data_IF_281484499851
#
_entry.id   IF_281484499851
#
_cell.length_a   1.000
_cell.length_b   1.000
_cell.length_c   1.000
_cell.angle_alpha   90.00
_cell.angle_beta   90.00
_cell.angle_gamma   90.00
#
_symmetry.space_group_name_H-M   'P 1'
#
loop_
_entity.id
_entity.type
_entity.pdbx_description
1 polymer ?
#
# COMPACT_ATOMS: atom_id res chain seq x y z
N UNK A 1 -12.22 3.02 7.38
CA UNK A 1 -11.67 1.28 7.79
C UNK A 1 -9.84 2.17 7.75
N UNK A 2 -9.29 1.88 8.96
CA UNK A 2 -7.90 1.98 8.67
C UNK A 2 -7.05 0.58 8.34
N UNK A 3 -6.11 0.25 8.40
CA UNK A 3 -4.93 -0.67 8.41
C UNK A 3 -4.92 -0.66 9.42
N UNK A 4 -4.10 -1.86 9.99
CA UNK A 4 -3.89 -2.38 11.53
C UNK A 4 -2.35 -1.85 11.06
N UNK A 5 -1.26 -1.73 12.11
CA UNK A 5 -0.03 -1.49 12.31
C UNK A 5 0.64 -2.58 11.72
N UNK A 6 -0.02 -3.82 12.05
CA UNK A 6 0.69 -5.22 11.39
C UNK A 6 0.44 -5.97 10.18
N UNK A 7 -1.16 -5.08 9.82
CA UNK A 7 -1.70 -5.51 8.15
C UNK A 7 -1.54 -5.37 7.45
N UNK A 8 -0.81 -6.58 6.15
CA UNK A 8 -0.17 -6.40 5.26
C UNK A 8 -1.31 -5.47 4.30
N UNK A 9 -0.81 -4.70 3.23
CA UNK A 9 -1.46 -3.96 2.38
C UNK A 9 -2.89 -5.15 1.48
N UNK A 10 -2.19 -6.07 1.06
CA UNK A 10 -2.97 -7.33 0.80
C UNK A 10 -4.54 -7.37 1.53
N UNK A 11 -4.20 -7.63 2.74
CA UNK A 11 -5.15 -7.93 3.72
C UNK A 11 -6.04 -6.71 3.94
N UNK A 12 -5.55 -5.59 3.68
CA UNK A 12 -6.16 -4.61 4.17
C UNK A 12 -7.03 -3.99 2.83
N UNK A 13 -6.78 -4.38 1.58
CA UNK A 13 -7.27 -4.54 0.38
C UNK A 13 -8.10 -5.37 -0.02
N UNK A 14 -8.25 -6.75 0.65
CA UNK A 14 -8.97 -7.37 0.26
C UNK A 14 -9.90 -6.89 1.28
N UNK A 15 -9.87 -6.61 2.52
CA UNK A 15 -11.29 -6.44 3.60
C UNK A 15 -12.21 -5.16 3.23
N UNK A 16 -11.01 -4.29 2.47
CA UNK A 16 -11.59 -3.00 1.68
C UNK A 16 -12.80 -3.26 0.77
N UNK A 17 -11.97 -4.40 -0.31
CA UNK A 17 -12.59 -4.54 -1.31
C UNK A 17 -13.95 -5.12 -1.53
N UNK A 18 -14.01 -6.64 -0.85
CA UNK A 18 -15.01 -7.05 0.41
C UNK A 18 -16.35 -6.15 0.51
N UNK A 19 -16.08 -5.04 1.32
CA UNK A 19 -17.30 -4.28 1.77
C UNK A 19 -17.71 -3.21 0.31
N UNK A 20 -16.72 -2.70 -0.42
CA UNK A 20 -16.65 -2.02 -1.80
C UNK A 20 -18.01 -3.05 -2.81
N UNK A 21 -17.87 -4.17 -3.26
CA UNK A 21 -18.82 -5.32 -3.30
C UNK A 21 -20.21 -5.64 -2.65
N UNK A 22 -20.04 -5.40 -1.76
CA UNK A 22 -21.16 -5.58 -0.55
C UNK A 22 -22.13 -4.12 -1.12
N UNK A 23 -21.09 -2.94 -1.36
CA UNK A 23 -22.19 -1.68 -1.74
C UNK A 23 -22.53 -1.67 -3.37
N UNK A 24 -21.35 -2.84 -3.62
CA UNK A 24 -21.73 -2.68 -5.22
C UNK A 24 -22.84 -3.70 -5.72
N UNK A 25 -23.18 -4.89 -5.06
CA UNK A 25 -24.49 -5.42 -5.36
C UNK A 25 -25.81 -4.71 -4.97
N UNK A 26 -26.01 -3.50 -4.20
CA UNK A 26 -27.34 -2.89 -3.49
C UNK A 26 -27.41 -2.05 -4.71
N UNK A 27 -26.39 -1.70 -5.61
CA UNK A 27 -26.89 -0.55 -6.62
C UNK A 27 -27.48 -0.83 -7.38
N UNK A 28 -28.92 -0.17 -7.79
CA UNK A 28 -29.36 -0.01 -8.76
C UNK A 28 -28.84 -0.21 -10.65
N UNK A 29 -29.73 -1.16 -11.36
CA UNK A 29 -28.72 -1.13 -12.65
C UNK A 29 -29.08 -0.04 -13.32
N UNK A 30 -27.76 0.52 -13.95
CA UNK A 30 -27.37 1.77 -15.26
C UNK A 30 -27.86 1.91 -16.87
N UNK A 31 -28.62 2.30 -16.84
CA UNK A 31 -29.57 2.38 -18.30
C UNK A 31 -28.39 2.52 -19.56
N UNK A 32 -27.55 3.63 -19.43
CA UNK A 32 -26.64 4.30 -20.17
C UNK A 32 -25.20 3.91 -20.06
N UNK A 33 -24.60 3.75 -21.36
CA UNK A 33 -23.12 3.28 -21.19
C UNK A 33 -22.27 4.75 -21.16
N UNK A 34 -22.69 5.89 -21.03
CA UNK A 34 -21.89 7.31 -20.76
C UNK A 34 -22.16 7.47 -19.40
N UNK A 35 -23.32 6.66 -18.30
CA UNK A 35 -23.62 7.02 -17.06
C UNK A 35 -22.61 5.58 -16.46
N UNK A 36 -22.78 4.42 -17.27
CA UNK A 36 -22.06 3.52 -17.04
C UNK A 36 -20.67 3.89 -16.80
N UNK A 37 -19.45 4.53 -17.67
CA UNK A 37 -18.29 5.06 -17.43
C UNK A 37 -17.73 5.95 -16.38
N UNK A 38 -18.77 7.25 -16.46
CA UNK A 38 -18.57 7.79 -15.46
C UNK A 38 -18.60 7.33 -14.03
N UNK A 39 -19.37 6.54 -13.64
CA UNK A 39 -19.84 5.88 -12.64
C UNK A 39 -18.87 4.97 -12.45
N UNK A 40 -18.45 4.33 -13.26
CA UNK A 40 -17.43 3.47 -12.88
C UNK A 40 -15.88 4.63 -12.25
N UNK A 41 -15.77 5.64 -13.06
CA UNK A 41 -14.64 6.64 -12.74
C UNK A 41 -14.90 6.96 -11.17
N UNK A 42 -16.05 7.70 -11.23
CA UNK A 42 -16.51 8.15 -9.98
C UNK A 42 -16.29 7.48 -8.73
N UNK A 43 -16.67 5.97 -9.41
CA UNK A 43 -16.23 4.83 -8.29
C UNK A 43 -14.87 4.27 -7.81
N UNK A 44 -14.38 4.58 -8.68
CA UNK A 44 -12.71 4.32 -8.79
C UNK A 44 -12.22 5.55 -8.09
N UNK A 45 -12.23 6.40 -8.03
CA UNK A 45 -11.79 7.84 -7.33
C UNK A 45 -12.29 7.37 -5.92
N UNK A 46 -13.22 7.20 -5.50
CA UNK A 46 -13.79 7.30 -4.46
C UNK A 46 -13.09 6.17 -3.60
N UNK A 47 -13.33 5.11 -4.15
CA UNK A 47 -11.95 3.78 -3.75
C UNK A 47 -10.65 4.07 -3.37
N UNK A 48 -10.47 5.02 -4.65
CA UNK A 48 -9.06 5.51 -4.43
C UNK A 48 -8.65 6.49 -3.29
N UNK A 49 -9.45 7.17 -2.90
CA UNK A 49 -9.24 8.48 -1.89
C UNK A 49 -9.43 7.63 -0.94
N UNK A 50 -10.29 6.67 -0.91
CA UNK A 50 -11.06 6.12 0.69
C UNK A 50 -9.92 4.96 1.07
N UNK A 51 -9.37 4.23 0.11
CA UNK A 51 -8.41 3.27 0.74
C UNK A 51 -6.97 4.16 1.22
N UNK A 52 -6.63 5.39 0.47
CA UNK A 52 -5.38 6.18 0.55
C UNK A 52 -5.42 6.31 2.27
N UNK A 53 -7.01 7.24 2.57
CA UNK A 53 -7.02 7.64 3.45
C UNK A 53 -7.12 6.73 4.89
N UNK A 54 -7.03 5.42 4.69
CA UNK A 54 -6.88 4.39 5.56
C UNK A 54 -5.96 3.68 5.58
N UNK A 55 -4.71 3.89 5.00
CA UNK A 55 -3.04 3.38 5.12
C UNK A 55 -2.67 3.63 6.39
N UNK A 56 -2.06 2.60 6.85
CA UNK A 56 -0.68 3.10 8.04
C UNK A 56 0.26 3.99 7.28
N UNK A 57 0.29 4.61 8.76
CA UNK A 57 1.73 5.89 8.39
C UNK A 57 2.64 5.56 8.11
N UNK A 58 3.24 3.93 7.69
CA UNK A 58 3.91 3.78 7.13
C UNK A 58 4.03 3.69 5.84
N UNK A 59 2.94 3.78 5.36
CA UNK A 59 3.31 3.94 3.60
C UNK A 59 2.58 5.69 3.40
N UNK A 60 3.31 6.87 4.37
CA UNK A 60 2.75 8.28 3.98
C UNK A 60 3.49 8.53 2.83
N UNK A 61 4.89 8.44 2.89
CA UNK A 61 5.39 8.92 1.95
C UNK A 61 4.92 8.52 0.22
N UNK A 62 4.62 7.24 0.42
CA UNK A 62 4.05 6.42 -0.93
C UNK A 62 3.11 7.10 -0.66
N UNK A 63 2.06 6.95 0.00
CA UNK A 63 0.24 8.01 -0.08
C UNK A 63 0.61 9.25 -0.59
N UNK A 64 1.51 9.84 -0.24
CA UNK A 64 1.99 11.53 -0.39
C UNK A 64 2.30 11.77 -1.98
N UNK A 65 3.05 11.00 -2.79
CA UNK A 65 3.59 10.95 -3.63
C UNK A 65 2.16 10.13 -4.71
N UNK A 66 1.18 9.04 -4.29
CA UNK A 66 0.27 8.60 -5.26
C UNK A 66 -0.80 9.76 -5.07
N UNK A 67 -1.16 10.42 -4.07
CA UNK A 67 -2.31 11.64 -3.84
C UNK A 67 -1.84 13.03 -4.63
N UNK A 68 -0.34 13.41 -4.64
CA UNK A 68 0.16 14.39 -5.19
C UNK A 68 0.07 14.41 -6.92
N UNK A 69 -0.31 13.21 -7.80
CA UNK A 69 -0.62 12.92 -9.68
C UNK A 69 -1.52 13.69 -9.68
N UNK A 70 -1.16 14.25 -10.92
CA UNK A 70 -2.02 14.70 -12.15
C UNK A 70 -1.59 14.15 -13.35
N UNK A 71 -2.22 13.45 -14.08
CA UNK A 71 -4.08 13.05 -13.28
C UNK A 71 -3.67 12.03 -12.22
N UNK A 72 -4.93 11.75 -11.11
CA UNK A 72 -5.01 10.47 -10.00
C UNK A 72 -4.72 9.36 -10.67
N UNK A 73 -3.27 8.49 -10.14
CA UNK A 73 -3.73 7.15 -10.38
C UNK A 73 -4.98 6.08 -10.13
N UNK A 74 -5.03 5.38 -11.18
CA UNK A 74 -6.12 4.37 -10.55
C UNK A 74 -6.06 3.83 -9.42
N UNK A 75 -7.15 3.15 -8.68
CA UNK A 75 -6.86 2.35 -7.61
C UNK A 75 -5.97 1.03 -7.38
N UNK A 76 -5.85 0.57 -9.01
CA UNK A 76 -5.43 -0.97 -9.46
C UNK A 76 -3.83 -0.31 -9.59
N UNK A 77 -3.01 0.66 -10.15
CA UNK A 77 -2.07 1.43 -10.04
C UNK A 77 -1.55 1.46 -8.72
N UNK A 78 -2.22 1.94 -8.08
CA UNK A 78 -1.94 2.59 -6.50
C UNK A 78 -1.46 1.24 -5.70
N UNK A 79 -2.45 0.29 -5.84
CA UNK A 79 -2.55 -0.70 -4.85
C UNK A 79 -0.88 -1.45 -5.71
N UNK A 80 -0.62 -1.51 -6.88
CA UNK A 80 0.86 -2.41 -7.10
C UNK A 80 1.46 -1.82 -6.78
N UNK A 81 1.72 0.03 -6.30
CA UNK A 81 2.95 0.65 -6.19
C UNK A 81 3.08 0.11 -4.44
N UNK A 82 2.01 -0.09 -4.02
CA UNK A 82 2.11 -0.16 -2.35
C UNK A 82 2.25 -2.03 -2.02
N UNK A 83 2.19 -2.71 -3.08
CA UNK A 83 2.96 -4.02 -2.82
C UNK A 83 4.32 -3.80 -3.28
N UNK A 84 4.80 -3.62 -4.20
CA UNK A 84 5.74 -3.23 -4.31
C UNK A 84 7.07 -2.50 -2.75
N UNK A 85 6.45 -1.51 -2.65
CA UNK A 85 6.94 -0.66 -1.66
C UNK A 85 6.76 -1.90 -0.38
N UNK A 86 5.85 -2.48 0.02
CA UNK A 86 5.23 -3.30 0.88
C UNK A 86 6.67 -4.51 0.98
N UNK A 87 6.94 -4.85 -0.75
CA UNK A 87 7.87 -6.11 -0.40
C UNK A 87 9.21 -5.37 -0.75
N UNK A 88 9.51 -4.13 -0.50
CA UNK A 88 10.71 -3.36 -0.71
C UNK A 88 11.33 -2.75 0.86
N UNK A 89 10.38 -2.64 1.73
CA UNK A 89 10.30 -2.94 2.70
C UNK A 89 10.92 -3.88 4.12
N UNK A 90 9.96 -5.01 3.68
CA UNK A 90 10.95 -6.35 4.03
C UNK A 90 12.04 -6.67 3.77
N UNK A 91 12.07 -6.22 2.39
CA UNK A 91 13.88 -6.96 2.34
C UNK A 91 14.45 -5.81 3.03
N UNK A 92 14.40 -4.83 3.26
CA UNK A 92 15.45 -3.70 3.91
C UNK A 92 15.09 -3.85 5.23
N UNK A 93 14.10 -4.58 6.16
CA UNK A 93 14.31 -4.70 7.13
C UNK A 93 14.94 -6.07 7.80
N UNK A 94 15.21 -7.19 6.64
CA UNK A 94 15.71 -8.50 7.00
C UNK A 94 17.05 -8.02 6.87
N UNK A 95 17.79 -7.02 5.83
CA UNK A 95 18.90 -6.74 5.03
C UNK A 95 19.90 -5.72 6.64
N UNK A 96 18.92 -5.22 7.03
CA UNK A 96 19.21 -4.53 8.34
C UNK A 96 20.02 -5.54 9.59
N UNK A 97 19.13 -6.52 9.93
CA UNK A 97 19.07 -7.58 10.83
C UNK A 97 20.16 -8.96 10.69
N UNK A 98 21.15 -8.54 9.31
CA UNK A 98 21.96 -9.48 8.98
C UNK A 98 23.08 -8.43 9.26
N UNK A 99 23.68 -7.38 9.64
CA UNK A 99 24.85 -6.73 10.30
C UNK A 99 25.20 -7.13 11.68
N UNK A 100 25.21 -8.05 12.32
CA UNK A 100 26.25 -7.98 13.44
C UNK A 100 27.43 -8.10 13.05
N UNK A 101 27.60 -7.16 14.22
CA UNK A 101 29.47 -6.54 13.60
C UNK A 101 30.09 -7.65 14.12
N UNK A 102 30.93 -8.66 13.44
CA UNK A 102 32.31 -9.09 13.50
C UNK A 102 32.99 -7.98 13.51
N UNK A 103 33.57 -6.96 14.74
CA UNK A 103 34.79 -6.88 15.17
C UNK A 103 35.82 -8.19 15.51
N UNK A 104 36.82 -7.92 14.27
CA UNK A 104 38.13 -8.75 14.68
C UNK A 104 39.08 -7.94 15.47
N UNK A 105 39.14 -8.58 16.85
CA UNK A 105 39.38 -8.62 18.08
C UNK A 105 41.09 -8.59 17.68
N UNK A 106 41.87 -7.76 17.72
CA UNK A 106 43.39 -7.94 17.26
C UNK A 106 43.70 -8.37 18.35
N UNK A 107 44.64 -9.57 17.68
CA UNK A 107 45.65 -10.04 19.08
C UNK A 107 46.89 -9.44 18.81
N UNK A 108 46.69 -8.99 20.23
CA UNK A 108 48.19 -7.92 20.54
C UNK A 108 49.12 -9.31 20.84
N UNK A 109 49.89 -9.19 19.80
CA UNK A 109 51.45 -10.35 20.43
C UNK A 109 52.40 -9.54 20.20
N UNK A 110 53.07 -10.30 20.99
CA UNK A 110 54.79 -9.88 21.44
C UNK A 110 54.69 -8.89 23.03
N UNK A 111 55.80 -9.01 23.95
CA UNK A 111 56.74 -10.23 24.21
C UNK A 111 57.12 -10.27 25.50
N UNK A 112 57.88 -11.26 25.87
CA UNK A 112 58.60 -11.35 27.15
C UNK A 112 58.69 -10.70 28.64
#
# INVERSE_FOLDING_TARGET
MHQDSSQSISNYYSQTASIWEQFAAANPPLKYAENIDHFAKYKDRRRFTQFMMGLREDFEPTRAALLSRSPLSSLDVAVKELFSEENRRHHHHLSSSNVVLATPRPLASSSD
#
